data_IF_860054527522
#
_entry.id   IF_860054527522
#
_cell.length_a   1.000
_cell.length_b   1.000
_cell.length_c   1.000
_cell.angle_alpha   90.00
_cell.angle_beta   90.00
_cell.angle_gamma   90.00
#
_symmetry.space_group_name_H-M   'P 1'
#
loop_
_entity.id
_entity.type
_entity.pdbx_description
1 polymer ?
#
# COMPACT_ATOMS: atom_id res chain seq x y z
N UNK A 1 -7.02 -9.93 -56.41
CA UNK A 1 -7.05 -8.83 -56.06
C UNK A 1 -7.93 -8.88 -54.82
N UNK A 2 -9.00 -9.82 -54.39
CA UNK A 2 -9.60 -10.02 -53.50
C UNK A 2 -9.03 -11.32 -52.81
N UNK A 3 -8.83 -12.32 -53.34
CA UNK A 3 -7.89 -13.06 -51.93
C UNK A 3 -6.60 -12.47 -51.45
N UNK A 4 -6.12 -12.01 -52.19
CA UNK A 4 -4.71 -11.21 -51.35
C UNK A 4 -5.15 -10.62 -49.68
N UNK A 5 -6.05 -9.93 -50.17
CA UNK A 5 -6.81 -9.06 -49.28
C UNK A 5 -7.43 -9.67 -47.96
N UNK A 6 -7.96 -10.51 -48.14
CA UNK A 6 -8.28 -11.71 -46.84
C UNK A 6 -7.17 -12.47 -46.54
N UNK A 7 -5.98 -12.82 -47.04
CA UNK A 7 -4.85 -13.01 -46.51
C UNK A 7 -3.81 -12.40 -45.55
N UNK A 8 -3.97 -10.93 -45.65
CA UNK A 8 -3.27 -10.03 -45.10
C UNK A 8 -4.11 -9.49 -44.13
N UNK A 9 -5.52 -9.83 -43.95
CA UNK A 9 -6.48 -8.97 -43.23
C UNK A 9 -6.63 -10.44 -41.98
N UNK A 10 -6.18 -11.93 -42.28
CA UNK A 10 -5.68 -12.81 -41.53
C UNK A 10 -4.44 -12.62 -40.60
N UNK A 11 -3.51 -12.46 -41.19
CA UNK A 11 -2.03 -12.05 -40.48
C UNK A 11 -2.18 -10.85 -39.83
N UNK A 12 -2.96 -9.83 -40.33
CA UNK A 12 -3.17 -8.67 -38.97
C UNK A 12 -3.81 -8.71 -37.67
N UNK A 13 -4.91 -9.77 -37.57
CA UNK A 13 -5.62 -10.43 -36.93
C UNK A 13 -4.92 -11.12 -35.66
N UNK A 14 -3.74 -12.10 -36.30
CA UNK A 14 -2.59 -12.99 -35.41
C UNK A 14 -2.02 -12.64 -34.79
N UNK A 15 -1.42 -11.10 -35.15
CA UNK A 15 -0.72 -10.30 -34.69
C UNK A 15 -0.87 -9.36 -33.00
N UNK A 16 -2.20 -9.05 -33.18
CA UNK A 16 -3.38 -7.96 -32.20
C UNK A 16 -3.56 -8.87 -31.09
N UNK A 17 -3.89 -10.53 -31.10
CA UNK A 17 -3.36 -11.63 -30.51
C UNK A 17 -2.51 -12.02 -29.40
N UNK A 18 -1.17 -11.87 -29.77
CA UNK A 18 -0.08 -11.27 -29.37
C UNK A 18 0.32 -10.64 -27.90
N UNK A 19 -0.39 -9.93 -27.75
CA UNK A 19 -0.13 -8.55 -26.88
C UNK A 19 -0.88 -9.19 -25.06
N UNK A 20 -1.69 -10.11 -25.31
CA UNK A 20 -1.57 -11.04 -23.83
C UNK A 20 -0.39 -10.96 -23.45
N UNK A 21 0.10 -9.64 -22.39
CA UNK A 21 1.19 -10.50 -21.94
C UNK A 21 0.84 -11.13 -20.62
N UNK A 22 0.78 -12.75 -20.65
CA UNK A 22 0.62 -13.82 -19.91
C UNK A 22 1.38 -13.23 -18.39
N UNK A 23 0.55 -12.91 -17.49
CA UNK A 23 0.99 -12.41 -15.93
C UNK A 23 1.62 -14.16 -15.88
N UNK A 24 2.85 -14.19 -15.65
CA UNK A 24 3.62 -15.37 -15.68
C UNK A 24 2.90 -16.06 -14.04
N UNK A 25 1.90 -17.01 -13.60
CA UNK A 25 1.59 -17.72 -12.28
C UNK A 25 2.85 -18.26 -11.97
N UNK A 26 3.31 -17.56 -10.90
CA UNK A 26 4.18 -18.87 -10.32
C UNK A 26 5.61 -17.63 -9.58
N UNK A 27 5.73 -16.62 -9.71
CA UNK A 27 6.73 -16.20 -8.82
C UNK A 27 5.91 -16.10 -7.37
N UNK A 28 6.14 -16.94 -6.33
CA UNK A 28 5.79 -17.02 -5.25
C UNK A 28 6.00 -15.44 -4.50
N UNK A 29 5.27 -14.45 -5.03
CA UNK A 29 5.68 -13.13 -3.87
C UNK A 29 6.19 -13.44 -2.77
N UNK A 30 7.59 -13.51 -2.09
CA UNK A 30 8.24 -13.94 -0.67
C UNK A 30 7.30 -12.52 0.23
N UNK A 31 6.13 -12.98 1.07
CA UNK A 31 5.62 -11.98 1.42
C UNK A 31 6.65 -11.61 2.98
N UNK A 32 7.45 -10.79 3.05
CA UNK A 32 8.33 -10.07 4.42
C UNK A 32 7.30 -10.84 5.28
N UNK A 33 8.02 -11.55 6.23
CA UNK A 33 7.61 -12.38 7.26
C UNK A 33 7.13 -11.02 8.45
N UNK A 34 6.27 -10.63 8.35
CA UNK A 34 4.97 -9.52 9.15
C UNK A 34 5.45 -9.76 10.42
N UNK A 35 6.30 -9.07 11.50
CA UNK A 35 6.39 -9.19 12.78
C UNK A 35 6.65 -7.72 13.51
N UNK A 36 5.70 -7.26 14.07
CA UNK A 36 6.11 -6.40 14.94
C UNK A 36 5.93 -5.04 14.53
N UNK A 37 6.55 -3.87 14.71
CA UNK A 37 5.88 -2.52 14.09
C UNK A 37 5.82 -2.06 12.91
N UNK A 38 4.53 -1.66 12.37
CA UNK A 38 4.07 -1.36 11.08
C UNK A 38 3.63 -2.09 10.24
N UNK A 39 3.71 -3.95 10.57
CA UNK A 39 3.86 -4.81 9.75
C UNK A 39 2.71 -5.62 10.15
N UNK A 40 2.13 -5.68 10.95
CA UNK A 40 0.91 -6.26 12.23
C UNK A 40 -0.30 -5.66 11.96
N UNK A 41 -1.62 -5.34 12.45
CA UNK A 41 -2.93 -4.65 12.41
C UNK A 41 -2.40 -4.09 14.02
N UNK A 42 -1.93 -5.31 14.67
CA UNK A 42 -2.36 -4.78 15.88
C UNK A 42 -1.09 -3.70 16.90
N UNK A 43 -0.21 -3.62 15.79
CA UNK A 43 1.23 -2.69 16.04
C UNK A 43 1.25 -1.54 14.72
N UNK A 44 0.10 -1.03 14.39
CA UNK A 44 0.40 -0.22 13.04
C UNK A 44 1.14 0.67 13.58
N UNK A 45 1.79 1.43 12.03
CA UNK A 45 2.74 2.57 11.92
C UNK A 45 1.60 4.02 12.32
N UNK A 46 2.19 4.74 12.90
CA UNK A 46 1.70 5.95 13.65
C UNK A 46 2.11 6.90 12.07
N UNK A 47 1.18 7.50 11.51
CA UNK A 47 1.48 8.76 10.62
C UNK A 47 0.07 10.05 11.01
N UNK A 48 0.65 10.78 12.03
CA UNK A 48 -0.82 11.80 12.07
C UNK A 48 -0.98 12.09 11.11
N UNK A 49 -2.02 12.74 10.52
CA UNK A 49 -2.84 13.71 9.63
C UNK A 49 -4.05 13.84 9.99
N UNK A 50 -4.40 15.15 9.85
CA UNK A 50 -5.46 15.68 9.93
C UNK A 50 -6.85 15.65 8.66
N UNK A 51 -6.07 14.93 7.90
CA UNK A 51 -6.80 14.33 6.74
C UNK A 51 -6.61 13.68 6.00
N UNK A 52 -7.84 12.81 5.15
CA UNK A 52 -7.24 11.93 4.30
C UNK A 52 -6.34 12.21 3.59
N UNK A 53 -6.34 13.10 2.72
CA UNK A 53 -5.49 13.77 1.60
C UNK A 53 -3.87 14.21 2.47
N UNK A 54 -3.92 14.32 3.40
CA UNK A 54 -2.93 14.89 3.83
C UNK A 54 -1.97 13.23 4.45
N UNK A 55 -3.28 12.34 5.20
CA UNK A 55 -2.72 10.87 5.56
C UNK A 55 -2.29 10.52 3.90
N UNK A 56 -2.77 10.67 3.02
CA UNK A 56 -2.29 9.68 1.69
C UNK A 56 -0.49 10.42 1.26
N UNK A 57 -0.79 11.57 1.46
CA UNK A 57 0.51 12.45 1.11
C UNK A 57 1.90 11.89 2.15
N UNK A 58 2.02 12.07 3.39
CA UNK A 58 2.72 11.69 3.96
C UNK A 58 2.84 10.22 4.13
N UNK A 59 2.40 9.37 4.00
CA UNK A 59 2.21 8.10 3.57
C UNK A 59 3.47 7.92 2.12
N UNK A 60 3.02 8.26 1.39
CA UNK A 60 3.52 8.29 0.46
C UNK A 60 5.01 9.00 0.51
N UNK A 61 5.38 9.76 0.74
CA UNK A 61 6.97 10.74 1.18
C UNK A 61 7.37 9.70 2.10
N UNK A 62 7.04 8.96 2.86
CA UNK A 62 6.94 8.14 3.79
C UNK A 62 8.15 7.27 3.30
N UNK A 63 7.10 6.37 2.31
CA UNK A 63 7.18 5.12 1.60
C UNK A 63 8.38 4.97 0.51
N UNK A 64 8.48 6.50 0.12
CA UNK A 64 9.64 6.27 -1.05
C UNK A 64 11.15 6.38 -0.39
N UNK A 65 11.41 6.57 0.74
CA UNK A 65 11.99 7.12 1.70
C UNK A 65 12.92 4.95 2.66
N UNK A 66 11.59 4.75 2.54
CA UNK A 66 11.88 3.05 2.97
C UNK A 66 12.43 2.27 1.72
N UNK A 67 13.10 1.07 2.53
CA UNK A 67 14.17 0.31 1.80
C UNK A 67 14.20 -1.14 2.05
N UNK A 68 14.38 -2.02 1.35
CA UNK A 68 14.69 -3.27 1.54
C UNK A 68 16.08 -3.50 2.60
N UNK A 69 16.38 -4.25 3.25
CA UNK A 69 17.52 -4.27 4.46
C UNK A 69 18.65 -4.67 2.67
N UNK A 70 18.36 -5.02 1.87
CA UNK A 70 19.47 -5.15 0.83
C UNK A 70 19.41 -3.88 -0.12
N UNK A 71 18.91 -2.69 0.19
CA UNK A 71 18.27 -1.05 -0.03
C UNK A 71 18.09 -1.17 -1.56
N UNK A 72 16.74 -2.39 -1.63
CA UNK A 72 15.86 -1.87 -2.87
C UNK A 72 15.06 -1.30 -1.97
N UNK A 73 14.31 -0.48 -3.21
CA UNK A 73 13.41 0.53 -3.36
C UNK A 73 12.56 -0.18 -3.29
N UNK A 74 10.57 0.45 -2.41
CA UNK A 74 9.68 0.46 -2.13
C UNK A 74 8.62 0.93 -3.18
N UNK A 75 7.71 -0.32 -3.80
CA UNK A 75 6.85 0.66 -4.90
C UNK A 75 5.27 0.34 -4.23
N UNK A 76 4.14 1.86 -4.04
CA UNK A 76 2.84 0.84 -3.60
C UNK A 76 2.68 0.57 -4.92
N UNK A 77 1.62 -0.46 -4.32
CA UNK A 77 1.05 -1.28 -5.50
C UNK A 77 -0.70 -1.38 -5.02
N UNK A 78 -0.67 -0.77 -3.96
CA UNK A 78 -2.39 -1.14 -3.69
C UNK A 78 -3.04 -0.98 -1.99
N UNK A 79 -3.91 -0.36 -2.04
CA UNK A 79 -4.46 0.53 -0.28
C UNK A 79 -5.49 -0.53 -0.57
N UNK A 80 -5.71 -0.75 1.10
CA UNK A 80 -7.19 -1.67 1.07
C UNK A 80 -7.82 -1.09 2.87
N UNK A 81 -8.67 -0.55 2.95
CA UNK A 81 -9.25 -0.29 4.58
C UNK A 81 -9.42 -1.48 5.37
N UNK A 82 -8.94 -1.98 6.63
CA UNK A 82 -8.86 -2.55 7.34
C UNK A 82 -9.56 -2.69 8.98
N UNK A 83 -10.37 -3.19 8.90
CA UNK A 83 -10.66 -2.64 10.79
C UNK A 83 -9.30 -2.89 11.27
N UNK A 84 -9.53 -1.73 12.66
CA UNK A 84 -8.47 -1.81 13.63
C UNK A 84 -8.70 -2.69 14.90
N UNK A 85 -7.79 -3.08 14.91
CA UNK A 85 -7.82 -4.57 16.22
C UNK A 85 -7.98 -4.08 17.76
N UNK A 86 -7.09 -3.08 17.75
CA UNK A 86 -6.72 -1.88 18.72
C UNK A 86 -8.44 -0.87 19.23
N UNK A 87 -9.11 -0.78 18.11
CA UNK A 87 -9.85 0.51 18.17
C UNK A 87 -10.72 0.56 19.42
N UNK A 88 -10.51 2.18 20.22
CA UNK A 88 -11.50 2.24 21.14
C UNK A 88 -12.23 3.54 21.05
N UNK A 89 -13.55 2.91 20.97
CA UNK A 89 -15.10 4.05 20.76
C UNK A 89 -14.16 5.20 21.55
N UNK A 90 -14.36 6.46 21.12
CA UNK A 90 -14.42 7.67 21.57
C UNK A 90 -15.71 7.97 22.95
N UNK A 91 -15.35 8.33 24.34
CA UNK A 91 -15.59 8.35 25.40
C UNK A 91 -17.10 9.36 25.21
N UNK A 92 -16.76 10.31 24.12
CA UNK A 92 -17.75 11.08 24.24
C UNK A 92 -18.12 11.19 22.03
N UNK A 93 -19.08 10.92 21.78
CA UNK A 93 -19.68 10.83 20.17
C UNK A 93 -20.03 12.39 19.80
N UNK A 94 -19.21 12.86 19.05
CA UNK A 94 -19.56 14.01 18.23
C UNK A 94 -20.30 13.83 17.09
N UNK A 95 -20.92 14.52 16.41
CA UNK A 95 -21.89 14.44 15.30
C UNK A 95 -21.91 15.79 14.61
N UNK A 96 -21.51 15.62 13.12
CA UNK A 96 -21.75 16.99 12.55
C UNK A 96 -23.37 17.03 12.53
N UNK A 97 -23.81 18.35 13.36
CA UNK A 97 -25.07 18.43 13.42
C UNK A 97 -25.98 18.86 12.11
N UNK A 98 -25.15 19.09 10.69
CA UNK A 98 -26.02 19.27 9.65
C UNK A 98 -26.02 17.86 8.89
N UNK A 99 -24.76 17.02 8.91
CA UNK A 99 -24.25 16.14 7.93
C UNK A 99 -25.34 14.81 8.81
N UNK A 100 -25.36 15.09 10.32
CA UNK A 100 -25.39 13.84 11.08
C UNK A 100 -24.00 11.95 10.96
N UNK A 101 -23.15 12.91 10.91
CA UNK A 101 -21.88 11.92 10.63
C UNK A 101 -20.98 12.23 11.73
N UNK A 102 -20.82 10.71 11.97
CA UNK A 102 -19.55 10.99 13.50
C UNK A 102 -18.16 11.48 13.11
N UNK A 103 -18.16 12.97 14.03
CA UNK A 103 -17.13 14.16 13.28
C UNK A 103 -15.87 13.05 14.08
N UNK A 104 -15.69 12.48 15.48
CA UNK A 104 -14.78 12.03 16.31
C UNK A 104 -14.60 10.60 16.04
N UNK A 105 -13.41 9.96 15.87
CA UNK A 105 -13.47 8.34 15.75
C UNK A 105 -12.66 7.48 16.75
N UNK A 106 -11.81 8.60 17.36
CA UNK A 106 -11.30 7.82 18.45
C UNK A 106 -9.82 7.15 18.06
N UNK A 107 -9.70 6.28 18.68
CA UNK A 107 -8.24 6.38 17.60
C UNK A 107 -8.06 5.78 16.47
N UNK A 108 -9.30 5.59 15.73
CA UNK A 108 -9.64 5.43 14.26
C UNK A 108 -10.30 3.58 14.15
N UNK A 109 -11.52 3.89 13.58
CA UNK A 109 -11.98 2.35 13.84
C UNK A 109 -11.38 1.72 12.32
N UNK A 110 -11.06 2.36 11.64
CA UNK A 110 -10.34 1.41 10.86
C UNK A 110 -8.66 2.02 10.16
N UNK A 111 -7.53 0.79 10.13
CA UNK A 111 -6.38 1.40 9.62
C UNK A 111 -6.39 1.25 8.08
N UNK A 112 -5.57 2.07 7.47
CA UNK A 112 -5.36 1.67 6.23
C UNK A 112 -4.13 0.48 5.45
N UNK A 113 -4.46 -0.56 5.45
CA UNK A 113 -3.23 -1.50 4.54
C UNK A 113 -2.41 -0.99 3.53
N UNK A 114 -1.50 -0.71 3.27
CA UNK A 114 -0.66 -0.24 2.35
C UNK A 114 0.27 -1.74 1.61
N UNK A 115 0.47 -2.05 0.30
CA UNK A 115 0.34 -2.50 -0.22
C UNK A 115 2.37 -2.49 -0.98
N UNK A 116 3.31 -3.11 -0.29
CA UNK A 116 4.15 -2.19 -1.37
C UNK A 116 4.85 -3.77 -1.73
N UNK A 117 5.73 -2.95 -3.02
CA UNK A 117 6.49 -4.21 -3.09
C UNK A 117 8.33 -3.64 -4.01
N UNK A 118 9.17 -4.63 -4.32
CA UNK A 118 10.19 -4.46 -4.35
C UNK A 118 9.89 -3.75 -5.74
N UNK A 119 10.78 -3.21 -6.84
CA UNK A 119 11.52 -2.77 -8.03
C UNK A 119 11.60 -4.28 -9.00
N UNK A 120 11.75 -4.68 -8.16
CA UNK A 120 12.33 -6.21 -9.28
C UNK A 120 10.55 -7.15 -8.96
N UNK A 121 9.71 -6.95 -8.15
CA UNK A 121 8.64 -7.38 -8.19
C UNK A 121 8.59 -8.88 -6.90
N UNK A 122 10.03 -9.11 -6.34
CA UNK A 122 9.93 -10.18 -6.05
C UNK A 122 9.37 -10.37 -4.51
N UNK A 123 9.50 -9.27 -3.85
CA UNK A 123 8.99 -9.27 -2.51
C UNK A 123 7.93 -8.63 -2.46
N UNK A 124 7.01 -8.27 -1.16
CA UNK A 124 5.94 -7.56 -1.17
C UNK A 124 6.28 -7.59 0.53
N UNK A 125 5.51 -6.63 1.09
CA UNK A 125 5.54 -5.93 2.62
C UNK A 125 3.88 -5.36 2.41
N UNK A 126 2.85 -5.56 3.70
CA UNK A 126 1.81 -5.17 4.15
C UNK A 126 2.44 -3.69 5.01
N UNK A 127 2.29 -2.44 4.91
CA UNK A 127 2.24 -1.60 6.15
C UNK A 127 0.65 -1.27 6.65
N UNK A 128 0.55 -1.42 7.66
CA UNK A 128 -0.32 -1.14 8.06
C UNK A 128 -0.40 0.68 9.15
N UNK A 129 -1.00 1.32 8.69
CA UNK A 129 -1.15 2.87 9.15
C UNK A 129 -2.41 3.14 9.93
N UNK A 130 -2.15 3.75 10.91
CA UNK A 130 -3.12 4.68 11.79
C UNK A 130 -2.61 6.05 11.82
N UNK A 131 -3.47 6.73 11.09
CA UNK A 131 -3.93 8.03 10.89
C UNK A 131 -4.47 8.93 12.09
N UNK A 132 -4.53 8.59 13.26
CA UNK A 132 -5.07 9.22 13.98
C UNK A 132 -4.27 9.22 15.41
N UNK A 133 -2.98 8.14 15.37
CA UNK A 133 -2.26 8.13 16.68
C UNK A 133 -0.93 9.64 15.90
N UNK A 134 -1.47 10.24 17.61
CA UNK A 134 0.02 11.72 17.59
C UNK A 134 1.49 10.44 17.69
N UNK A 135 2.04 10.28 17.11
CA UNK A 135 3.12 9.48 17.42
C UNK A 135 3.94 9.91 16.50
N UNK A 136 5.16 10.09 16.34
CA UNK A 136 6.42 10.23 15.41
C UNK A 136 6.43 8.36 14.38
N UNK A 137 6.48 8.69 13.07
CA UNK A 137 6.80 7.56 12.22
C UNK A 137 7.83 6.80 13.09
N UNK A 138 8.50 5.18 13.46
CA UNK A 138 9.25 4.80 13.27
C UNK A 138 9.11 3.95 12.23
N UNK A 139 10.49 3.20 12.20
CA UNK A 139 10.89 2.83 10.79
C UNK A 139 10.61 1.41 11.04
N UNK A 140 9.00 0.64 10.49
CA UNK A 140 8.68 -0.67 10.29
C UNK A 140 10.17 -1.34 10.55
N UNK A 141 9.53 -2.98 11.30
CA UNK A 141 10.76 -3.88 11.80
C UNK A 141 11.64 -4.53 10.60
N UNK A 142 10.66 -4.85 9.45
CA UNK A 142 11.96 -5.38 8.39
C UNK A 142 12.31 -4.57 7.38
N UNK A 143 12.72 -3.36 7.65
CA UNK A 143 12.97 -2.19 6.44
C UNK A 143 13.88 -0.90 6.97
N UNK A 144 14.53 -0.19 6.35
CA UNK A 144 14.78 0.40 6.57
C UNK A 144 15.28 1.90 5.51
N UNK A 145 15.79 2.98 6.17
CA UNK A 145 15.58 4.68 5.62
C UNK A 145 16.49 4.64 4.85
N UNK A 146 16.30 4.99 3.41
CA UNK A 146 16.96 5.18 2.01
C UNK A 146 18.78 5.97 3.05
N UNK A 147 18.51 6.84 3.48
CA UNK A 147 19.79 7.65 4.41
C UNK A 147 20.54 6.99 5.15
N UNK A 148 20.26 5.77 5.60
CA UNK A 148 20.81 4.43 6.95
C UNK A 148 22.02 3.60 5.85
N UNK A 149 21.54 3.71 4.59
CA UNK A 149 21.97 2.57 4.08
C UNK A 149 23.30 2.51 3.34
N UNK A 150 24.22 3.67 3.24
CA UNK A 150 25.33 4.35 2.77
C UNK A 150 26.37 4.16 3.70
N UNK A 151 26.58 3.04 4.05
CA UNK A 151 27.98 2.35 4.66
C UNK A 151 28.47 1.51 3.68
#
# INVERSE_FOLDING_TARGET
>A
MKEMFKFQLAILMLVVLSSCSAMLPGAETKLFPGQGYGVTPEDPLSLHASFEKEAARKAEAYFNELRTPEGEKLQLVGKTRVPNPNYKKPKIVLYNWITGEQINQGNGRFLVKYQLATESGKDRVDIYVNHFIRKDPQIPDSLVLASQGSH
#
